data_IF_661420632528
#
_entry.id   IF_661420632528
#
_cell.length_a   1.000
_cell.length_b   1.000
_cell.length_c   1.000
_cell.angle_alpha   90.00
_cell.angle_beta   90.00
_cell.angle_gamma   90.00
#
_symmetry.space_group_name_H-M   'P 1'
#
loop_
_entity.id
_entity.type
_entity.pdbx_description
1 polymer ?
#
# COMPACT_ATOMS: atom_id res chain seq x y z
N UNK A 1 0.32 1.48 -5.62
CA UNK A 1 1.85 2.05 -5.64
C UNK A 1 0.85 3.76 -4.95
N UNK A 2 2.10 4.37 -4.49
CA UNK A 2 1.48 5.83 -3.89
C UNK A 2 2.94 6.73 -4.25
N UNK A 3 2.77 7.50 -4.88
CA UNK A 3 3.81 8.58 -5.42
C UNK A 3 3.65 10.31 -4.88
N UNK A 4 4.14 10.99 -4.84
CA UNK A 4 4.04 12.29 -4.59
C UNK A 4 3.62 12.98 -3.06
N UNK A 5 3.54 12.13 -2.21
CA UNK A 5 3.41 12.49 -0.83
C UNK A 5 4.30 13.23 -0.07
N UNK A 6 3.84 14.03 0.89
CA UNK A 6 5.00 15.19 2.14
C UNK A 6 4.01 15.33 3.01
N UNK A 7 4.11 15.03 4.31
CA UNK A 7 5.16 14.88 5.08
C UNK A 7 5.90 13.16 4.93
N UNK A 8 6.52 12.65 5.44
CA UNK A 8 7.56 11.36 4.80
C UNK A 8 6.09 10.35 5.41
N UNK A 9 5.43 10.45 6.48
CA UNK A 9 4.81 9.84 7.21
C UNK A 9 3.06 9.46 6.34
N UNK A 10 2.89 7.91 6.19
CA UNK A 10 1.98 7.46 5.18
C UNK A 10 1.98 5.75 5.89
N UNK A 11 0.54 5.27 5.72
CA UNK A 11 0.38 4.29 6.04
C UNK A 11 -0.75 3.67 4.81
N UNK A 12 -0.11 2.50 4.07
CA UNK A 12 -0.70 1.62 3.16
C UNK A 12 -1.36 0.19 3.47
N UNK A 13 -2.72 0.33 3.28
CA UNK A 13 -3.23 -0.74 4.15
C UNK A 13 -4.11 -1.82 2.96
N UNK A 14 -3.83 -3.01 2.85
CA UNK A 14 -4.83 -3.97 1.73
C UNK A 14 -5.53 -4.08 3.12
N UNK A 15 -7.31 -4.11 2.05
CA UNK A 15 -8.43 -4.88 2.71
C UNK A 15 -8.61 -5.90 1.80
N UNK A 16 -9.18 -6.49 2.23
CA UNK A 16 -9.56 -7.90 1.84
C UNK A 16 -11.20 -8.17 2.21
N UNK A 17 -12.08 -7.55 1.11
CA UNK A 17 -14.01 -7.94 1.76
C UNK A 17 -13.82 -6.63 2.88
N UNK A 18 -12.99 -5.53 2.57
CA UNK A 18 -13.38 -4.84 4.07
C UNK A 18 -12.41 -4.78 5.19
N UNK A 19 -11.93 -6.03 5.46
CA UNK A 19 -10.92 -6.36 6.61
C UNK A 19 -9.52 -6.34 6.32
N UNK A 20 -8.93 -5.72 7.24
CA UNK A 20 -7.68 -5.27 7.10
C UNK A 20 -6.70 -6.47 6.93
N UNK A 21 -5.76 -7.16 5.91
CA UNK A 21 -5.13 -7.80 5.96
C UNK A 21 -3.75 -7.90 6.38
N UNK A 22 -3.35 -8.24 7.84
CA UNK A 22 -2.30 -8.71 8.53
C UNK A 22 -0.87 -9.02 7.66
N UNK A 23 -1.30 -9.51 6.28
CA UNK A 23 -0.28 -10.54 5.41
C UNK A 23 0.02 -9.35 4.44
N UNK A 24 0.71 -8.03 4.56
CA UNK A 24 1.28 -7.40 3.57
C UNK A 24 2.81 -8.36 3.39
N UNK A 25 2.77 -8.89 2.53
CA UNK A 25 4.27 -9.55 2.68
C UNK A 25 5.26 -8.96 1.74
N UNK A 26 5.28 -7.82 1.01
CA UNK A 26 6.20 -7.04 0.83
C UNK A 26 5.85 -5.23 0.23
N UNK A 27 6.81 -4.60 1.79
CA UNK A 27 6.93 -3.21 1.17
C UNK A 27 8.25 -3.08 1.26
N UNK A 28 8.42 -1.47 0.38
CA UNK A 28 9.71 -1.04 -0.21
C UNK A 28 10.02 -0.29 0.83
N UNK A 29 9.10 0.47 2.13
CA UNK A 29 9.40 1.26 2.95
C UNK A 29 8.90 2.66 2.31
N UNK A 30 9.45 3.92 2.83
CA UNK A 30 9.13 5.05 2.20
C UNK A 30 10.17 5.41 1.85
N UNK A 31 10.71 5.59 0.78
CA UNK A 31 11.46 6.23 -0.40
C UNK A 31 11.27 7.37 -1.01
N UNK A 32 12.65 8.11 -1.09
CA UNK A 32 12.39 9.99 -1.58
C UNK A 32 12.35 10.21 -2.85
N UNK A 33 11.97 11.00 -3.37
CA UNK A 33 11.32 10.87 -5.09
C UNK A 33 12.26 11.78 -5.44
N UNK A 34 13.09 12.68 -5.08
CA UNK A 34 14.73 13.57 -5.57
C UNK A 34 13.49 14.73 -5.92
N UNK A 35 12.81 14.95 -5.72
CA UNK A 35 11.91 16.29 -5.35
C UNK A 35 11.66 16.90 -4.77
N UNK A 36 11.89 16.28 -3.57
CA UNK A 36 11.23 16.79 -2.04
C UNK A 36 9.93 15.67 -2.22
N UNK A 37 9.28 15.12 -2.34
CA UNK A 37 8.69 14.32 -1.92
C UNK A 37 8.55 12.80 -1.79
N UNK A 38 8.02 11.79 -1.37
CA UNK A 38 8.23 10.76 -0.71
C UNK A 38 7.33 9.54 -2.13
N UNK A 39 8.03 8.23 -1.97
CA UNK A 39 6.95 7.40 -2.88
C UNK A 39 6.92 6.25 -2.03
N UNK A 40 6.26 5.31 -2.13
CA UNK A 40 5.90 3.54 -1.06
C UNK A 40 5.23 2.90 -2.43
N UNK A 41 5.65 1.53 -2.00
CA UNK A 41 4.93 0.60 -2.53
C UNK A 41 4.52 -0.40 -1.68
N UNK A 42 3.14 -1.06 -1.92
CA UNK A 42 2.73 -2.44 -1.31
C UNK A 42 2.49 -3.32 -2.26
N UNK A 43 2.65 -4.74 -1.83
CA UNK A 43 1.96 -5.83 -2.65
C UNK A 43 1.44 -6.79 -1.66
N UNK A 44 -0.22 -7.37 -2.29
CA UNK A 44 -0.58 -8.61 -2.08
C UNK A 44 -0.37 -9.74 -3.07
N UNK A 45 -0.12 -11.02 -2.51
CA UNK A 45 -0.68 -12.41 -3.23
C UNK A 45 -2.19 -12.33 -3.63
N UNK A 46 -2.73 -12.42 -4.48
CA UNK A 46 -3.51 -12.77 -4.47
C UNK A 46 -4.45 -14.19 -5.47
N UNK A 47 -5.16 -15.11 -5.27
CA UNK A 47 -5.63 -16.45 -5.69
C UNK A 47 -6.49 -15.89 -6.65
N UNK A 48 -6.22 -15.83 -7.87
CA UNK A 48 -7.17 -15.27 -9.32
C UNK A 48 -8.43 -16.20 -9.00
N UNK A 49 -8.86 -17.14 -8.63
CA UNK A 49 -10.04 -18.19 -8.78
C UNK A 49 -10.80 -17.50 -6.84
N UNK A 50 -10.63 -16.92 -6.19
CA UNK A 50 -10.99 -16.34 -5.12
C UNK A 50 -11.92 -15.04 -5.69
N UNK A 51 -12.75 -15.16 -5.25
CA UNK A 51 -14.26 -13.74 -5.22
C UNK A 51 -14.09 -12.96 -4.27
N UNK A 52 -12.87 -12.32 -3.89
CA UNK A 52 -12.83 -11.35 -2.91
C UNK A 52 -12.18 -10.11 -4.05
N UNK A 53 -13.26 -8.98 -3.05
CA UNK A 53 -12.65 -7.30 -3.45
C UNK A 53 -11.44 -6.86 -2.30
N UNK A 54 -10.93 -6.58 -3.34
CA UNK A 54 -9.62 -6.39 -2.71
C UNK A 54 -8.99 -4.63 -2.91
N UNK A 55 -9.34 -4.09 -1.95
CA UNK A 55 -9.05 -2.20 -1.75
C UNK A 55 -7.54 -1.92 -0.93
N UNK A 56 -7.04 -0.99 -2.00
CA UNK A 56 -5.73 -0.16 -1.21
C UNK A 56 -6.30 0.71 -0.69
N UNK A 57 -5.90 0.93 0.96
CA UNK A 57 -6.45 2.19 1.54
C UNK A 57 -5.06 2.79 1.85
N UNK A 58 -5.35 4.30 1.52
CA UNK A 58 -3.78 5.33 1.86
C UNK A 58 -4.35 5.72 3.28
N UNK A 59 -3.48 6.26 4.02
CA UNK A 59 -4.00 6.83 5.26
C UNK A 59 -2.23 8.33 5.05
N UNK A 60 -2.56 8.64 5.21
CA UNK A 60 -1.39 10.55 4.93
C UNK A 60 -1.80 12.00 5.26
#
# INVERSE_FOLDING_TARGET
>A
RVHGFYPKDVAVVWLQSGEAQPQERSHSGVLPSGDGTYQTWATIEIDPSSNQDYTCRVEH
#
